data_IF_511077863706
#
_entry.id   IF_511077863706
#
_cell.length_a   1.000
_cell.length_b   1.000
_cell.length_c   1.000
_cell.angle_alpha   90.00
_cell.angle_beta   90.00
_cell.angle_gamma   90.00
#
_symmetry.space_group_name_H-M   'P 1'
#
loop_
_entity.id
_entity.type
_entity.pdbx_description
1 polymer ?
#
# COMPACT_ATOMS: atom_id res chain seq x y z
N UNK A 1 -4.15 9.95 -6.63
CA UNK A 1 -3.11 10.05 -6.79
C UNK A 1 -2.02 9.01 -6.24
N UNK A 2 -2.41 9.23 -4.85
CA UNK A 2 -1.87 8.08 -3.86
C UNK A 2 -2.02 6.73 -3.90
N UNK A 3 -3.43 6.06 -4.65
CA UNK A 3 -4.00 5.06 -5.06
C UNK A 3 -3.40 4.50 -6.24
N UNK A 4 -3.30 5.59 -7.16
CA UNK A 4 -2.63 4.90 -8.46
C UNK A 4 -1.19 4.61 -8.44
N UNK A 5 -0.36 5.29 -7.48
CA UNK A 5 1.15 5.30 -7.39
C UNK A 5 1.46 3.52 -6.91
N UNK A 6 -0.03 3.68 -6.06
CA UNK A 6 0.23 2.64 -4.73
C UNK A 6 -0.21 1.48 -5.78
N UNK A 7 -0.86 0.64 -6.29
CA UNK A 7 -1.38 0.01 -7.41
C UNK A 7 -0.31 -0.29 -8.31
N UNK A 8 0.40 0.58 -8.52
CA UNK A 8 1.84 0.77 -9.67
C UNK A 8 2.75 -0.01 -9.24
N UNK A 9 3.43 0.37 -7.63
CA UNK A 9 4.23 -0.09 -7.23
C UNK A 9 3.62 -1.69 -6.27
N UNK A 10 2.61 -2.52 -6.78
CA UNK A 10 2.26 -3.45 -6.53
C UNK A 10 1.83 -3.78 -5.27
N UNK A 11 1.31 -2.82 -4.42
CA UNK A 11 0.24 -2.85 -3.16
C UNK A 11 -1.23 -2.31 -3.77
N UNK A 12 -1.73 -3.15 -3.95
CA UNK A 12 -3.18 -3.34 -3.85
C UNK A 12 -3.86 -2.53 -2.58
N UNK A 13 -4.23 -0.97 -2.31
CA UNK A 13 -4.90 -0.63 -1.27
C UNK A 13 -6.43 0.02 -1.48
N UNK A 14 -6.85 -0.30 -0.81
CA UNK A 14 -8.91 0.31 -0.89
C UNK A 14 -8.66 1.41 -0.37
N UNK A 15 -9.01 2.57 -0.80
CA UNK A 15 -9.50 3.67 -0.66
C UNK A 15 -11.11 4.18 -0.33
N UNK A 16 -11.90 3.47 0.56
CA UNK A 16 -13.36 3.81 0.62
C UNK A 16 -13.56 5.26 0.55
N UNK A 17 -12.77 6.09 1.03
CA UNK A 17 -13.01 7.67 1.28
C UNK A 17 -12.07 8.17 0.79
N UNK A 18 -11.87 9.72 0.37
CA UNK A 18 -10.76 10.36 -0.46
C UNK A 18 -9.54 10.58 0.28
N UNK A 19 -9.79 10.58 1.79
CA UNK A 19 -8.55 11.01 2.80
C UNK A 19 -8.48 9.75 3.67
N UNK A 20 -8.77 8.04 3.40
CA UNK A 20 -8.51 6.83 4.54
C UNK A 20 -8.23 5.95 3.42
N UNK A 21 -7.23 4.97 3.72
CA UNK A 21 -7.26 3.86 2.92
C UNK A 21 -7.04 2.82 3.62
N UNK A 22 -7.48 1.65 3.62
CA UNK A 22 -7.63 0.56 4.40
C UNK A 22 -6.67 0.12 3.73
N UNK A 23 -5.53 -0.66 4.92
CA UNK A 23 -5.14 -1.87 5.25
C UNK A 23 -5.93 -3.32 5.09
N UNK A 24 -6.04 -4.28 4.42
CA UNK A 24 -6.22 -5.26 4.72
C UNK A 24 -5.58 -7.05 4.26
N UNK A 25 -4.51 -6.48 4.51
CA UNK A 25 -3.34 -8.35 4.61
C UNK A 25 -4.11 -8.94 4.88
N UNK A 26 -3.66 -10.49 4.35
CA UNK A 26 -3.85 -11.76 4.78
C UNK A 26 -3.57 -11.80 6.29
N UNK A 27 -4.39 -12.69 7.16
CA UNK A 27 -3.65 -13.42 8.50
C UNK A 27 -2.43 -14.24 8.05
N UNK A 28 -2.01 -14.72 7.52
CA UNK A 28 -0.91 -15.66 7.10
C UNK A 28 0.26 -14.68 6.88
N UNK A 29 0.05 -13.33 6.65
CA UNK A 29 1.06 -12.62 5.96
C UNK A 29 2.56 -12.55 7.11
N UNK A 30 3.53 -12.35 6.57
CA UNK A 30 4.85 -12.30 7.37
C UNK A 30 5.01 -11.36 7.31
N UNK A 31 6.41 -11.18 8.73
CA UNK A 31 6.62 -9.65 9.00
C UNK A 31 7.28 -9.03 7.91
N UNK A 32 7.89 -10.32 6.87
CA UNK A 32 9.21 -9.59 6.12
C UNK A 32 8.16 -9.53 5.07
N UNK A 33 7.06 -9.48 4.79
CA UNK A 33 5.89 -9.68 3.61
C UNK A 33 5.64 -8.01 3.50
N UNK A 34 5.27 -7.97 5.28
CA UNK A 34 4.57 -6.31 5.87
C UNK A 34 5.66 -5.42 5.47
N UNK A 35 7.04 -5.60 5.40
CA UNK A 35 8.16 -4.54 5.54
C UNK A 35 8.32 -4.32 4.06
N UNK A 36 8.09 -5.37 3.04
CA UNK A 36 8.39 -5.10 1.88
C UNK A 36 7.00 -4.28 1.16
N UNK A 37 6.25 -4.81 1.93
CA UNK A 37 4.90 -3.59 1.48
C UNK A 37 4.87 -2.32 1.40
N UNK A 38 5.51 -2.14 3.05
CA UNK A 38 5.57 -0.83 3.60
C UNK A 38 6.81 -0.26 2.74
N UNK A 39 7.99 -0.85 2.21
CA UNK A 39 8.92 0.39 1.56
C UNK A 39 8.54 0.38 0.41
N UNK A 40 7.70 -0.61 -0.46
CA UNK A 40 6.87 -0.24 -2.21
C UNK A 40 6.26 0.63 -1.56
N UNK A 41 5.34 1.19 -0.82
CA UNK A 41 4.28 1.85 -0.12
C UNK A 41 4.94 3.32 -0.27
N UNK A 42 5.99 3.31 0.82
CA UNK A 42 7.16 4.31 0.57
C UNK A 42 7.47 5.03 -0.51
N UNK A 43 7.90 4.14 -1.08
CA UNK A 43 8.71 4.52 -2.30
C UNK A 43 7.46 5.25 -3.65
N UNK A 44 6.18 5.08 -3.57
CA UNK A 44 4.86 5.01 -4.10
C UNK A 44 5.14 6.20 -3.95
N UNK A 45 4.69 6.69 -2.43
CA UNK A 45 4.24 7.76 -1.86
C UNK A 45 5.45 9.48 -2.27
N UNK A 46 6.57 9.08 -1.75
CA UNK A 46 7.74 9.78 -2.44
C UNK A 46 8.04 10.35 -3.83
N UNK A 47 7.15 9.58 -4.69
CA UNK A 47 6.99 9.64 -6.38
C UNK A 47 5.71 10.86 -6.42
N UNK A 48 5.20 11.09 -5.68
CA UNK A 48 3.79 12.22 -5.73
C UNK A 48 3.74 13.53 -5.00
#
# INVERSE_FOLDING_TARGET
QVLTAANEAGVLLNAPRPTTIRFMPPLTVTKEEIDEALERLGNALATI
#
